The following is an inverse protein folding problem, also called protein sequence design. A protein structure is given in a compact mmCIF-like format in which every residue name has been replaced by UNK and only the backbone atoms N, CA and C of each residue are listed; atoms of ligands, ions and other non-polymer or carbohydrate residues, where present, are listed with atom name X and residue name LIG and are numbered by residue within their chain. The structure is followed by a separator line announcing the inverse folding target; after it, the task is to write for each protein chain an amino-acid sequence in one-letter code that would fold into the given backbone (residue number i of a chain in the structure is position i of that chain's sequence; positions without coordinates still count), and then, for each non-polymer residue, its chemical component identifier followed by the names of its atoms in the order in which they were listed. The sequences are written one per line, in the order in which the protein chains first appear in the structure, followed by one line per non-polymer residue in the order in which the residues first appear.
data_IF_948851263419
#
_entry.id   IF_948851263419
#
_cell.length_a   1.000
_cell.length_b   1.000
_cell.length_c   1.000
_cell.angle_alpha   90.00
_cell.angle_beta   90.00
_cell.angle_gamma   90.00
#
_symmetry.space_group_name_H-M   'P 1'
#
loop_
_entity.id
_entity.type
_entity.pdbx_description
1 polymer ?
#
# COMPACT_ATOMS: atom_id res chain seq x y z
N UNK A 1 -35.38 -42.79 -44.08
CA UNK A 1 -33.93 -42.35 -43.72
C UNK A 1 -34.47 -40.31 -42.87
N UNK A 2 -36.02 -40.46 -42.81
CA UNK A 2 -36.04 -38.90 -42.57
C UNK A 2 -36.09 -39.20 -40.81
N UNK A 3 -36.90 -40.15 -40.50
CA UNK A 3 -37.01 -40.23 -39.31
C UNK A 3 -35.82 -40.93 -38.13
N UNK A 4 -34.28 -41.64 -38.61
CA UNK A 4 -33.19 -41.88 -38.03
C UNK A 4 -32.68 -40.54 -38.26
N UNK A 5 -32.96 -39.43 -38.67
CA UNK A 5 -31.94 -37.96 -38.87
C UNK A 5 -32.74 -37.50 -37.87
N UNK A 6 -34.03 -37.38 -37.66
CA UNK A 6 -34.52 -36.67 -36.23
C UNK A 6 -34.56 -36.97 -35.21
N UNK A 7 -34.40 -38.33 -35.42
CA UNK A 7 -33.52 -39.44 -33.84
C UNK A 7 -32.10 -39.08 -33.73
N UNK A 8 -30.97 -38.84 -34.26
CA UNK A 8 -30.10 -38.44 -34.42
C UNK A 8 -29.79 -36.82 -33.57
N UNK A 9 -30.67 -35.98 -34.16
CA UNK A 9 -30.79 -34.64 -33.93
C UNK A 9 -31.19 -34.85 -32.76
N UNK A 10 -32.24 -35.45 -31.86
CA UNK A 10 -32.51 -34.93 -30.50
C UNK A 10 -31.79 -36.04 -29.63
N UNK A 11 -31.40 -37.02 -30.22
CA UNK A 11 -29.76 -37.42 -29.16
C UNK A 11 -28.92 -36.92 -28.62
N UNK A 12 -28.30 -35.97 -30.05
CA UNK A 12 -27.57 -34.82 -29.58
C UNK A 12 -28.02 -33.69 -29.29
N UNK A 13 -29.37 -33.13 -29.08
CA UNK A 13 -29.63 -32.53 -28.17
C UNK A 13 -29.68 -32.36 -27.00
N UNK A 14 -30.00 -33.83 -26.39
CA UNK A 14 -29.97 -34.11 -24.91
C UNK A 14 -28.53 -34.33 -24.63
N UNK A 15 -27.83 -35.05 -25.23
CA UNK A 15 -26.31 -34.67 -24.96
C UNK A 15 -25.67 -33.12 -24.38
N UNK A 16 -26.04 -32.70 -25.08
CA UNK A 16 -25.82 -31.09 -25.64
C UNK A 16 -26.14 -30.53 -23.59
N UNK A 17 -27.29 -30.76 -23.74
CA UNK A 17 -28.02 -29.92 -22.89
C UNK A 17 -27.68 -31.28 -21.00
N UNK A 18 -27.45 -32.18 -21.61
CA UNK A 18 -26.96 -33.07 -20.39
C UNK A 18 -25.37 -32.47 -19.75
N UNK A 19 -24.65 -31.81 -20.74
CA UNK A 19 -23.07 -31.47 -20.07
C UNK A 19 -23.34 -29.59 -20.10
N UNK A 20 -24.37 -28.82 -20.58
CA UNK A 20 -24.44 -27.85 -20.17
C UNK A 20 -25.38 -27.87 -18.53
N UNK A 21 -25.67 -28.91 -18.32
CA UNK A 21 -26.76 -28.84 -16.64
C UNK A 21 -25.80 -28.98 -15.92
N UNK A 22 -24.97 -30.28 -16.44
CA UNK A 22 -23.63 -30.82 -15.95
C UNK A 22 -22.48 -29.79 -15.24
N UNK A 23 -22.57 -28.12 -15.28
CA UNK A 23 -21.62 -27.48 -15.18
C UNK A 23 -22.70 -26.24 -13.99
N UNK A 24 -23.97 -26.85 -13.44
CA UNK A 24 -25.15 -26.62 -12.74
C UNK A 24 -24.97 -26.72 -11.09
N UNK A 25 -24.03 -27.56 -11.14
CA UNK A 25 -23.97 -28.07 -9.58
C UNK A 25 -22.08 -28.43 -9.75
N UNK A 26 -22.08 -27.21 -9.96
CA UNK A 26 -20.54 -26.83 -9.37
C UNK A 26 -20.40 -26.85 -7.70
N UNK A 27 -20.36 -27.93 -7.08
CA UNK A 27 -20.34 -27.76 -5.54
C UNK A 27 -19.52 -26.58 -5.32
N UNK A 28 -20.08 -25.69 -4.22
CA UNK A 28 -19.11 -24.22 -4.29
C UNK A 28 -18.51 -25.21 -2.90
N UNK A 29 -17.32 -26.02 -3.12
CA UNK A 29 -15.92 -25.88 -2.30
C UNK A 29 -15.88 -24.13 -2.34
N UNK A 30 -16.04 -23.56 -1.52
CA UNK A 30 -15.92 -22.31 -0.67
C UNK A 30 -14.43 -23.36 -0.27
N UNK A 31 -13.33 -22.86 -1.43
CA UNK A 31 -11.82 -22.76 -1.24
C UNK A 31 -12.16 -21.80 0.37
N UNK A 32 -11.65 -22.15 1.10
CA UNK A 32 -11.63 -20.72 2.16
C UNK A 32 -10.41 -20.21 1.78
N UNK A 33 -10.90 -18.94 0.89
CA UNK A 33 -9.33 -18.37 0.95
C UNK A 33 -8.54 -18.29 2.22
N UNK A 34 -7.54 -18.83 2.19
CA UNK A 34 -6.18 -18.57 2.65
C UNK A 34 -6.13 -17.19 3.26
N UNK A 35 -6.76 -16.90 4.36
CA UNK A 35 -6.43 -15.47 4.58
C UNK A 35 -4.98 -15.31 5.54
N UNK A 36 -4.45 -15.40 4.76
CA UNK A 36 -2.94 -15.41 5.51
C UNK A 36 -3.05 -14.07 6.63
N UNK A 37 -3.14 -14.71 7.66
CA UNK A 37 -2.92 -13.48 8.76
C UNK A 37 -2.16 -13.01 8.81
N UNK A 38 -2.76 -11.26 8.63
CA UNK A 38 -2.27 -10.18 8.48
C UNK A 38 -0.53 -10.05 9.63
N UNK A 39 0.47 -9.57 9.44
CA UNK A 39 1.66 -9.97 9.72
C UNK A 39 1.86 -8.88 11.14
N UNK A 40 2.04 -9.26 12.36
CA UNK A 40 2.53 -9.30 13.61
C UNK A 40 3.38 -7.57 13.48
N UNK A 41 4.56 -7.31 12.17
CA UNK A 41 4.89 -6.48 12.00
C UNK A 41 5.07 -6.13 10.27
N UNK A 42 5.31 -4.98 9.92
CA UNK A 42 5.10 -4.87 8.33
C UNK A 42 5.81 -3.48 8.12
N UNK A 43 6.63 -3.63 7.07
CA UNK A 43 6.96 -1.79 6.69
C UNK A 43 5.69 -1.03 6.31
N UNK A 44 5.41 -0.32 6.67
CA UNK A 44 3.94 0.25 6.19
C UNK A 44 4.61 1.09 4.72
N UNK A 45 5.00 2.24 4.89
CA UNK A 45 6.37 2.79 3.42
C UNK A 45 7.61 3.13 4.13
N UNK A 46 8.30 3.01 3.20
CA UNK A 46 9.91 4.25 2.79
C UNK A 46 9.85 4.71 1.95
N UNK A 47 10.41 5.98 1.96
CA UNK A 47 10.95 6.94 0.95
C UNK A 47 12.19 7.93 1.36
N UNK A 48 12.88 8.17 0.16
CA UNK A 48 14.18 8.52 0.40
C UNK A 48 13.68 10.44 0.80
N UNK A 49 14.59 11.19 1.95
CA UNK A 49 14.34 12.09 2.45
C UNK A 49 14.39 13.62 1.30
N UNK A 50 13.16 13.52 0.55
CA UNK A 50 13.70 15.28 -0.13
C UNK A 50 12.93 14.84 -2.15
N UNK A 51 12.99 15.80 -2.40
CA UNK A 51 13.25 16.22 -3.89
C UNK A 51 14.73 16.36 -4.90
N UNK A 52 15.11 16.71 -3.64
CA UNK A 52 16.76 17.09 -3.98
C UNK A 52 18.14 16.13 -3.43
N UNK A 53 18.39 15.41 -4.65
CA UNK A 53 19.51 14.36 -5.04
C UNK A 53 20.66 15.50 -4.47
N UNK A 54 20.81 16.23 -3.45
CA UNK A 54 22.15 17.17 -3.34
C UNK A 54 22.28 17.22 -1.76
N UNK A 55 21.86 16.52 -0.75
CA UNK A 55 22.71 16.82 0.26
C UNK A 55 21.95 16.13 1.20
N UNK A 56 22.87 14.80 2.11
CA UNK A 56 22.32 14.36 2.59
C UNK A 56 20.89 12.90 2.28
N UNK A 57 21.93 11.97 1.96
CA UNK A 57 21.46 10.84 1.34
C UNK A 57 20.43 10.31 2.82
N UNK A 58 19.07 10.45 2.98
CA UNK A 58 18.65 9.98 4.11
C UNK A 58 17.07 9.41 3.37
N UNK A 59 17.03 8.13 4.28
CA UNK A 59 15.26 7.20 4.10
C UNK A 59 14.24 7.68 5.23
N UNK A 60 13.49 8.32 5.01
CA UNK A 60 12.52 8.24 6.63
C UNK A 60 11.16 7.31 6.05
N UNK A 61 10.54 6.61 6.93
CA UNK A 61 9.86 5.40 6.92
C UNK A 61 8.46 5.19 8.09
N UNK A 62 7.66 4.51 7.62
CA UNK A 62 6.52 4.11 8.46
C UNK A 62 6.31 2.77 8.65
N UNK A 63 6.17 1.86 10.03
CA UNK A 63 5.96 0.56 10.31
C UNK A 63 4.42 0.39 10.64
N UNK A 64 4.18 -0.24 10.65
CA UNK A 64 2.62 -0.87 11.19
C UNK A 64 3.09 -2.14 11.98
N UNK A 65 2.71 -2.33 13.50
CA UNK A 65 3.06 -3.14 14.60
C UNK A 65 1.97 -3.37 15.58
N UNK A 66 1.49 -4.20 15.43
CA UNK A 66 0.24 -5.20 15.75
C UNK A 66 0.56 -4.93 16.94
N UNK A 67 -0.69 -4.52 18.09
CA UNK A 67 -0.94 -3.91 19.04
C UNK A 67 -1.33 -5.29 19.89
N UNK A 68 0.21 -5.76 20.72
CA UNK A 68 0.03 -7.61 21.32
C UNK A 68 0.21 -7.08 23.04
N UNK A 69 0.64 -6.28 23.04
CA UNK A 69 1.09 -5.51 24.71
C UNK A 69 1.80 -3.70 24.34
N UNK A 70 1.56 -3.57 26.04
CA UNK A 70 2.36 -2.05 26.01
C UNK A 70 3.58 -2.02 25.47
N UNK A 71 4.33 -3.12 26.40
CA UNK A 71 5.99 -2.71 26.09
C UNK A 71 6.53 -3.33 24.73
N UNK A 72 6.45 -2.31 24.00
CA UNK A 72 7.01 -2.56 22.50
C UNK A 72 8.40 -2.07 22.16
N UNK A 73 9.06 -2.88 21.44
CA UNK A 73 10.34 -2.78 21.01
C UNK A 73 10.26 -2.75 19.62
N UNK A 74 10.48 -1.50 19.30
CA UNK A 74 10.89 -1.63 17.33
C UNK A 74 11.79 -1.17 16.88
N UNK A 75 13.15 -2.01 16.18
CA UNK A 75 14.08 -1.50 15.39
C UNK A 75 14.22 -1.77 14.08
N UNK A 76 14.94 -0.93 13.84
CA UNK A 76 15.45 -1.15 12.38
C UNK A 76 16.36 -1.75 12.51
N UNK A 77 16.58 -3.05 11.51
CA UNK A 77 18.25 -3.74 11.49
C UNK A 77 18.36 -3.06 10.13
N UNK A 78 19.38 -2.42 9.81
CA UNK A 78 19.79 -2.09 8.81
C UNK A 78 21.95 -1.99 8.45
N UNK A 79 21.92 -1.76 7.41
CA UNK A 79 22.96 -1.97 6.78
C UNK A 79 23.53 -1.14 5.67
N UNK A 80 24.86 -0.47 4.81
CA UNK A 80 25.33 0.33 3.97
C UNK A 80 25.79 -0.67 2.74
N UNK A 81 26.57 -1.69 3.49
CA UNK A 81 27.85 -2.52 2.99
C UNK A 81 27.45 -4.22 2.51
N UNK A 82 26.25 -4.30 3.36
CA UNK A 82 25.59 -5.85 3.60
C UNK A 82 26.54 -6.69 4.71
N UNK A 83 27.98 -5.83 4.83
CA UNK A 83 28.94 -6.46 6.58
C UNK A 83 28.49 -6.06 7.87
N UNK A 84 28.42 -5.11 7.96
CA UNK A 84 28.14 -4.11 8.94
C UNK A 84 26.19 -3.75 9.02
N UNK A 85 25.91 -4.65 10.07
CA UNK A 85 24.79 -4.25 10.27
C UNK A 85 24.42 -3.25 11.99
N UNK A 86 23.65 -2.08 11.61
CA UNK A 86 23.29 -1.38 12.72
C UNK A 86 21.76 -1.72 13.12
N UNK A 87 21.53 -1.20 14.18
CA UNK A 87 20.06 -0.86 14.85
C UNK A 87 19.66 0.37 15.27
N UNK A 88 18.81 0.92 14.41
CA UNK A 88 17.94 2.03 14.89
C UNK A 88 16.81 2.16 15.67
N UNK A 89 16.53 2.64 16.36
CA UNK A 89 15.27 1.88 17.27
C UNK A 89 13.82 3.57 16.67
N UNK A 90 12.94 2.25 16.17
CA UNK A 90 11.76 3.13 15.63
C UNK A 90 10.72 4.06 16.88
N UNK A 91 10.67 4.86 16.49
CA UNK A 91 9.66 6.23 17.46
C UNK A 91 8.18 5.76 17.17
N UNK A 92 7.42 5.75 18.07
CA UNK A 92 6.37 5.82 18.08
C UNK A 92 5.15 6.93 17.96
N UNK A 93 4.58 6.99 16.98
CA UNK A 93 3.95 7.86 16.58
C UNK A 93 3.02 7.60 16.88
N UNK A 94 2.13 6.85 16.44
CA UNK A 94 -0.11 6.59 17.11
C UNK A 94 -0.45 5.72 17.07
N UNK A 95 -1.61 4.90 17.21
CA UNK A 95 -2.41 3.99 17.17
C UNK A 95 -2.90 4.24 15.15
N UNK A 96 -3.04 3.55 14.67
CA UNK A 96 -3.42 3.77 12.87
C UNK A 96 -5.16 3.96 13.36
N UNK A 97 -5.48 5.24 12.47
CA UNK A 97 -7.22 5.22 12.88
C UNK A 97 -7.87 4.59 11.45
N UNK A 98 -6.96 3.72 10.73
CA UNK A 98 -7.89 2.94 9.25
C UNK A 98 -7.62 1.43 9.72
N UNK A 99 -6.89 1.46 11.16
CA UNK A 99 -6.67 -0.05 11.38
C UNK A 99 -6.07 -0.30 12.89
N UNK A 100 -7.16 0.18 13.94
CA UNK A 100 -6.47 0.07 15.29
C UNK A 100 -6.28 -1.29 15.64
N UNK A 101 -5.93 -2.56 15.05
CA UNK A 101 -5.00 -3.48 15.48
C UNK A 101 -3.19 -3.25 15.48
N UNK A 102 -2.96 -2.04 14.47
CA UNK A 102 -2.03 -1.53 14.36
C UNK A 102 -1.11 -0.26 15.14
N UNK A 103 -0.33 0.12 15.32
CA UNK A 103 0.38 1.05 15.73
C UNK A 103 1.00 1.74 14.83
N UNK A 104 1.47 2.84 14.38
CA UNK A 104 2.51 3.32 13.62
C UNK A 104 3.46 3.77 14.39
N UNK A 105 5.18 3.50 13.67
CA UNK A 105 6.12 4.07 14.03
C UNK A 105 6.77 4.56 12.94
N UNK A 106 7.35 5.64 13.37
CA UNK A 106 8.44 6.08 12.50
C UNK A 106 9.84 6.04 12.74
N UNK A 107 10.43 6.16 11.08
CA UNK A 107 12.38 6.02 11.61
C UNK A 107 12.93 6.76 10.60
N UNK A 108 14.34 7.35 10.44
CA UNK A 108 15.15 7.63 9.52
C UNK A 108 16.14 7.51 9.96
N UNK A 109 16.81 6.86 8.50
CA UNK A 109 18.12 6.50 8.57
C UNK A 109 18.86 7.28 7.85
N UNK A 110 20.46 7.84 8.23
CA UNK A 110 20.47 9.29 7.38
C UNK A 110 21.80 8.36 6.98
N UNK A 111 21.58 7.43 5.95
CA UNK A 111 22.62 6.54 5.06
C UNK A 111 21.79 5.87 3.56
N UNK A 112 22.80 6.08 2.61
CA UNK A 112 22.03 5.78 1.07
C UNK A 112 23.71 4.79 0.58
N UNK A 113 23.84 3.88 0.01
CA UNK A 113 22.06 2.89 -0.05
C UNK A 113 21.87 2.24 1.28
N UNK A 114 20.85 1.44 1.21
CA UNK A 114 20.07 0.72 2.47
C UNK A 114 19.86 -0.87 2.19
N UNK A 115 20.01 -1.20 2.93
CA UNK A 115 19.24 -2.55 3.01
C UNK A 115 18.65 -2.71 4.44
N UNK A 116 17.64 -3.14 4.53
CA UNK A 116 17.02 -2.99 6.17
C UNK A 116 16.23 -4.27 6.30
N UNK A 117 15.87 -4.75 7.39
CA UNK A 117 14.44 -5.24 7.76
C UNK A 117 13.73 -4.95 9.37
N UNK A 118 13.09 -4.66 9.71
CA UNK A 118 12.38 -4.73 10.82
C UNK A 118 12.08 -5.49 11.97
N UNK A 119 12.06 -5.17 13.17
CA UNK A 119 12.46 -6.66 14.02
C UNK A 119 11.54 -5.37 15.08
N UNK A 120 10.62 -6.65 15.53
CA UNK A 120 9.54 -5.96 16.82
C UNK A 120 9.71 -7.16 17.58
N UNK A 121 9.81 -6.94 18.99
CA UNK A 121 9.82 -7.34 20.21
C UNK A 121 8.55 -6.88 21.29
N UNK A 122 7.56 -8.16 21.64
CA UNK A 122 6.58 -7.52 22.43
C UNK A 122 6.56 -9.07 23.39
N UNK A 123 5.93 -8.81 24.63
CA UNK A 123 5.29 -9.79 25.60
C UNK A 123 7.03 -11.20 25.77
N UNK A 124 7.87 -11.07 25.48
CA UNK A 124 9.02 -11.89 25.30
C UNK A 124 8.74 -12.71 23.66
N UNK A 125 8.53 -12.43 22.56
CA UNK A 125 8.23 -13.28 21.38
C UNK A 125 8.83 -12.03 20.66
N UNK A 126 9.87 -12.57 19.68
CA UNK A 126 10.58 -11.87 18.54
C UNK A 126 9.83 -11.58 17.07
N UNK A 127 9.21 -11.15 16.38
CA UNK A 127 8.82 -10.87 15.14
C UNK A 127 10.02 -9.90 14.01
N UNK A 128 9.64 -10.79 12.83
CA UNK A 128 10.66 -10.06 11.52
C UNK A 128 9.68 -9.25 10.40
N UNK A 129 9.57 -8.30 10.41
CA UNK A 129 9.81 -8.29 8.41
C UNK A 129 10.59 -8.14 7.90
N UNK A 130 11.18 -9.05 7.46
CA UNK A 130 12.44 -9.40 6.47
C UNK A 130 12.39 -9.11 4.79
N UNK A 131 11.17 -8.72 4.47
CA UNK A 131 10.47 -9.00 3.13
C UNK A 131 10.73 -10.45 2.45
N UNK A 132 9.78 -11.40 3.37
CA UNK A 132 10.08 -12.94 3.43
C UNK A 132 11.94 -12.87 2.93
N UNK A 133 12.80 -12.62 3.21
CA UNK A 133 14.25 -13.21 3.59
C UNK A 133 15.24 -12.46 2.72
N UNK A 134 14.24 -11.49 1.56
CA UNK A 134 15.07 -10.74 1.35
C UNK A 134 15.63 -9.43 1.31
N UNK A 135 14.95 -9.04 2.50
CA UNK A 135 15.07 -7.78 3.35
C UNK A 135 14.64 -6.54 1.89
N UNK A 136 14.23 -5.26 2.84
CA UNK A 136 14.27 -4.39 2.28
C UNK A 136 15.39 -3.39 1.67
N UNK A 137 15.61 -3.21 0.07
CA UNK A 137 16.41 -2.12 -0.44
C UNK A 137 16.24 -1.39 -1.07
N UNK A 138 16.69 -0.19 -0.68
CA UNK A 138 16.96 1.27 -1.24
C UNK A 138 17.72 2.25 -1.36
N UNK A 139 17.96 1.89 -3.49
CA UNK A 139 19.33 3.24 -3.31
C UNK A 139 18.97 3.99 -4.79
N UNK A 140 19.37 4.48 -5.78
CA UNK A 140 19.51 5.04 -6.51
C UNK A 140 18.87 3.87 -8.10
N UNK A 141 18.07 3.65 -8.29
CA UNK A 141 16.99 4.49 -8.87
C UNK A 141 15.78 4.24 -7.98
N UNK A 142 15.70 3.39 -7.27
CA UNK A 142 14.54 3.04 -6.45
C UNK A 142 14.74 3.62 -5.13
N UNK A 143 14.08 4.58 -5.08
CA UNK A 143 14.13 5.48 -3.84
C UNK A 143 12.45 5.76 -3.19
N UNK A 144 11.74 4.24 -3.36
CA UNK A 144 10.29 4.49 -2.36
C UNK A 144 10.13 2.90 -2.91
N UNK A 145 9.31 2.58 -1.33
CA UNK A 145 8.93 1.17 -1.26
C UNK A 145 7.41 1.38 -0.90
N UNK A 146 6.39 0.94 -0.81
CA UNK A 146 5.24 0.40 -0.51
C UNK A 146 4.98 -0.69 -0.02
N UNK A 147 5.00 -1.05 1.42
CA UNK A 147 4.84 -1.77 1.88
C UNK A 147 3.04 -2.25 2.23
N UNK A 148 2.48 -2.31 3.69
CA UNK A 148 1.07 -2.24 4.41
C UNK A 148 0.17 -1.20 3.09
N UNK A 149 1.01 -0.37 3.31
CA UNK A 149 0.50 0.76 2.24
C UNK A 149 0.40 0.69 1.12
N UNK A 150 -0.68 1.15 0.00
CA UNK A 150 -1.10 0.84 -1.13
C UNK A 150 -0.96 2.23 -2.03
N UNK A 151 -0.76 3.42 -0.80
CA UNK A 151 -0.89 4.64 -1.38
C UNK A 151 -0.03 6.06 -0.82
N UNK A 152 0.79 6.67 -1.17
CA UNK A 152 1.30 7.59 -0.32
C UNK A 152 1.53 8.90 -1.18
N UNK A 153 0.98 10.00 -0.88
CA UNK A 153 1.30 11.35 -1.07
C UNK A 153 2.62 11.96 -0.39
N UNK A 154 3.51 12.71 -1.50
CA UNK A 154 4.87 12.86 -0.91
C UNK A 154 4.60 14.70 -0.79
N UNK A 155 5.24 15.28 0.09
CA UNK A 155 5.00 16.76 0.40
C UNK A 155 6.12 17.19 0.08
N UNK A 156 6.30 18.43 -0.54
CA UNK A 156 7.42 19.01 -0.64
C UNK A 156 7.54 20.73 -0.04
N UNK A 157 7.97 20.74 0.84
CA UNK A 157 7.64 22.40 1.23
C UNK A 157 6.29 22.28 2.14
N UNK A 158 5.97 20.76 2.92
CA UNK A 158 4.57 21.01 3.26
C UNK A 158 3.36 20.71 2.15
N UNK A 159 3.55 21.44 0.92
CA UNK A 159 2.67 21.37 -0.19
C UNK A 159 2.74 19.83 -0.78
N UNK A 160 1.72 18.87 -1.02
CA UNK A 160 1.67 17.87 -2.19
C UNK A 160 1.76 18.07 -3.01
N UNK A 161 2.97 16.97 -3.73
CA UNK A 161 3.66 17.02 -5.00
C UNK A 161 3.35 16.32 -5.94
N UNK A 162 3.08 15.11 -5.21
CA UNK A 162 3.00 13.35 -6.19
C UNK A 162 2.21 12.89 -4.89
N UNK A 163 1.80 11.66 -6.11
CA UNK A 163 1.30 10.47 -5.33
C UNK A 163 2.42 8.86 -5.90
N UNK A 164 2.34 8.45 -4.60
CA UNK A 164 3.12 6.59 -5.48
C UNK A 164 1.48 5.94 -5.18
N UNK A 165 1.35 5.05 -5.81
CA UNK A 165 0.29 4.19 -5.73
C UNK A 165 1.36 2.83 -6.13
N UNK A 166 0.87 1.69 -5.45
CA UNK A 166 0.90 0.14 -6.26
C UNK A 166 0.28 -0.06 -7.37
N UNK A 167 1.82 -0.74 -8.25
CA UNK A 167 1.01 -1.01 -9.56
C UNK A 167 0.17 -1.92 -9.58
N UNK A 168 -0.97 -2.35 -9.24
CA UNK A 168 -2.00 -3.41 -9.64
C UNK A 168 -2.84 -4.04 -10.81
N UNK A 169 -2.76 -3.02 -11.40
CA UNK A 169 -3.91 -3.51 -12.93
C UNK A 169 -3.47 -1.83 -13.46
N UNK A 170 -3.60 -1.97 -14.72
CA UNK A 170 -4.00 -1.28 -15.84
C UNK A 170 -4.86 -0.47 -15.17
N UNK A 171 -6.23 -0.64 -15.34
CA UNK A 171 -6.99 -0.10 -15.38
C UNK A 171 -7.32 0.43 -13.41
N UNK A 172 -7.06 1.70 -12.67
CA UNK A 172 -7.20 2.64 -11.39
C UNK A 172 -7.53 3.20 -11.80
N UNK A 173 -7.73 4.05 -10.19
CA UNK A 173 -8.25 5.65 -10.16
C UNK A 173 -7.28 6.27 -9.23
N UNK A 174 -7.22 7.48 -9.15
CA UNK A 174 -6.37 8.14 -8.41
C UNK A 174 -6.99 9.46 -7.94
N UNK A 175 -7.86 9.56 -7.24
CA UNK A 175 -8.39 10.62 -6.57
C UNK A 175 -7.59 11.88 -5.31
N UNK A 176 -7.43 12.92 -5.40
CA UNK A 176 -7.62 14.04 -4.33
C UNK A 176 -8.99 14.29 -3.78
N UNK A 177 -9.65 13.97 -2.10
CA UNK A 177 -10.38 14.57 -1.61
C UNK A 177 -9.89 15.81 -1.08
N UNK A 178 -10.82 16.56 -0.81
CA UNK A 178 -10.35 18.13 -0.43
C UNK A 178 -11.76 18.13 0.69
N UNK A 179 -11.50 18.65 1.58
CA UNK A 179 -12.84 19.80 2.59
C UNK A 179 -12.40 21.36 2.50
N UNK A 180 -12.55 22.14 2.54
CA UNK A 180 -12.88 24.11 3.20
C UNK A 180 -13.83 23.95 4.40
N UNK A 181 -14.47 22.90 5.19
CA UNK A 181 -15.19 23.18 5.86
C UNK A 181 -15.17 22.26 7.11
N UNK A 182 -14.31 21.63 7.71
CA UNK A 182 -13.33 20.96 8.55
C UNK A 182 -14.42 18.97 7.93
N UNK A 183 -14.48 18.75 6.56
CA UNK A 183 -15.17 17.52 6.26
C UNK A 183 -16.66 17.39 6.97
N UNK A 184 -17.18 18.76 6.64
CA UNK A 184 -18.98 18.63 6.64
C UNK A 184 -19.12 18.31 5.47
N UNK A 185 -18.15 18.98 4.06
CA UNK A 185 -18.62 18.41 3.16
C UNK A 185 -16.94 18.08 2.18
N UNK A 186 -17.01 17.54 1.39
CA UNK A 186 -16.23 17.29 0.23
C UNK A 186 -15.96 17.19 -1.18
N UNK A 187 -15.01 17.50 -1.89
CA UNK A 187 -15.21 17.62 -3.28
C UNK A 187 -13.74 16.43 -3.96
N UNK A 188 -13.89 15.69 -4.84
CA UNK A 188 -13.06 14.64 -5.53
C UNK A 188 -12.67 15.31 -6.50
N UNK A 189 -11.47 15.28 -6.90
CA UNK A 189 -10.53 15.45 -8.20
C UNK A 189 -9.55 14.82 -8.72
N UNK A 190 -9.86 14.14 -9.92
CA UNK A 190 -8.93 13.13 -9.87
C UNK A 190 -7.51 13.55 -11.00
N UNK A 191 -6.22 12.70 -9.88
CA UNK A 191 -5.58 13.03 -10.05
C UNK A 191 -4.73 12.32 -11.75
N UNK A 192 -3.65 12.40 -12.37
CA UNK A 192 -3.58 12.29 -14.00
C UNK A 192 -1.82 11.25 -13.56
N UNK A 193 -1.80 10.41 -14.18
CA UNK A 193 -1.19 9.39 -13.80
C UNK A 193 0.67 10.13 -14.63
N UNK A 194 1.72 10.08 -14.04
CA UNK A 194 2.56 10.60 -14.83
C UNK A 194 3.53 9.88 -15.57
N UNK A 195 3.88 8.32 -14.72
CA UNK A 195 4.76 7.60 -15.35
C UNK A 195 4.64 6.11 -14.44
N UNK A 196 5.37 4.89 -14.60
CA UNK A 196 6.00 3.92 -13.51
C UNK A 196 7.08 4.73 -13.14
N UNK A 197 7.06 4.78 -12.05
CA UNK A 197 8.45 4.80 -10.97
C UNK A 197 9.37 3.33 -11.04
N UNK A 198 8.86 2.48 -10.70
CA UNK A 198 9.29 0.92 -10.78
C UNK A 198 8.35 0.19 -11.63
N UNK A 199 8.69 -0.92 -11.73
CA UNK A 199 8.09 -2.43 -11.96
C UNK A 199 6.72 -2.38 -11.07
N UNK A 200 6.72 -1.77 -9.77
CA UNK A 200 5.69 -2.05 -8.60
C UNK A 200 4.84 -0.91 -8.17
N UNK A 201 5.45 0.35 -8.97
CA UNK A 201 4.91 1.76 -8.40
C UNK A 201 4.36 2.31 -9.38
N UNK A 202 3.33 3.14 -9.35
CA UNK A 202 3.16 4.73 -10.50
C UNK A 202 3.19 5.64 -9.11
N UNK A 203 3.71 7.19 -10.26
CA UNK A 203 3.79 7.80 -10.24
C UNK A 203 2.38 8.92 -10.51
N UNK A 204 1.79 9.63 -10.05
CA UNK A 204 0.47 10.24 -10.30
C UNK A 204 0.61 11.90 -9.71
N UNK A 205 0.48 12.56 -10.74
CA UNK A 205 0.11 14.09 -10.99
C UNK A 205 -0.99 14.54 -9.58
N UNK A 206 -0.72 15.44 -9.18
CA UNK A 206 -1.97 16.26 -8.25
C UNK A 206 -1.88 17.67 -9.22
N UNK A 207 -3.20 17.36 -9.17
CA UNK A 207 -3.90 18.62 -10.00
C UNK A 207 -3.50 19.86 -9.59
N UNK A 208 -3.51 21.12 -10.34
CA UNK A 208 -3.07 21.96 -9.99
C UNK A 208 -4.34 23.14 -9.31
N UNK A 209 -5.25 23.05 -9.62
CA UNK A 209 -6.52 23.49 -9.38
C UNK A 209 -7.36 22.88 -8.08
N UNK A 210 -6.49 22.34 -6.97
CA UNK A 210 -7.00 22.07 -5.69
C UNK A 210 -7.05 23.71 -4.85
N UNK A 211 -7.90 23.80 -4.12
CA UNK A 211 -7.96 24.78 -2.90
C UNK A 211 -7.09 25.01 -2.02
N UNK A 212 -6.34 26.22 -1.98
CA UNK A 212 -5.48 26.60 -0.76
C UNK A 212 -5.73 26.82 0.16
N UNK A 213 -4.92 27.03 1.25
CA UNK A 213 -6.26 28.08 2.87
C UNK A 213 -5.47 27.35 4.15
N UNK A 214 -5.60 27.60 5.35
CA UNK A 214 -5.28 27.31 6.72
C UNK A 214 -6.73 26.08 7.05
N UNK A 215 -7.86 26.54 6.22
CA UNK A 215 -8.91 25.31 6.11
C UNK A 215 -8.96 24.08 5.25
N UNK A 216 -8.11 24.18 4.40
CA UNK A 216 -8.14 23.09 3.51
C UNK A 216 -6.98 22.14 3.97
N UNK A 217 -8.02 20.72 4.00
CA UNK A 217 -7.64 19.16 4.09
C UNK A 217 -7.58 18.35 2.84
N UNK A 218 -6.75 17.90 2.94
CA UNK A 218 -7.15 16.40 2.01
C UNK A 218 -6.54 14.97 2.23
N UNK A 219 -6.87 13.99 1.61
CA UNK A 219 -6.68 13.21 1.77
C UNK A 219 -6.31 12.23 0.21
N UNK A 220 -5.83 11.00 0.27
CA UNK A 220 -6.17 10.70 -1.44
C UNK A 220 -6.64 9.36 -1.75
N UNK A 221 -7.18 9.37 -2.45
CA UNK A 221 -7.97 7.98 -2.97
C UNK A 221 -7.19 7.11 -4.03
N UNK A 222 -6.77 5.96 -3.80
CA UNK A 222 -6.51 4.99 -4.84
C UNK A 222 -7.50 3.61 -5.35
N UNK A 223 -8.22 3.71 -6.40
CA UNK A 223 -9.24 2.35 -6.68
C UNK A 223 -8.70 1.43 -7.16
N UNK A 224 -8.02 0.50 -7.20
CA UNK A 224 -8.07 -0.38 -8.13
C UNK A 224 -8.64 -2.03 -7.45
N UNK A 225 -9.14 -3.05 -8.94
CA UNK A 225 -9.36 -4.33 -8.60
C UNK A 225 -10.25 -4.46 -7.77
N UNK A 226 -11.39 -3.54 -7.72
CA UNK A 226 -12.98 -2.86 -6.44
C UNK A 226 -12.66 -2.87 -5.39
N UNK A 227 -11.26 -2.31 -5.09
CA UNK A 227 -10.93 -1.92 -3.69
C UNK A 227 -10.56 -0.65 -4.01
N UNK A 228 -10.46 0.00 -2.52
CA UNK A 228 -10.28 1.23 -2.29
C UNK A 228 -9.44 1.65 -1.28
N UNK A 229 -8.00 1.94 -1.25
CA UNK A 229 -7.04 2.63 -0.60
C UNK A 229 -6.75 3.82 -0.29
N UNK A 230 -6.78 4.49 0.69
CA UNK A 230 -6.47 5.76 1.30
C UNK A 230 -5.65 6.22 2.03
N UNK A 231 -4.73 7.10 1.97
CA UNK A 231 -3.93 8.00 2.81
C UNK A 231 -4.72 9.04 2.83
N UNK A 232 -4.73 9.07 4.16
CA UNK A 232 -5.23 10.55 4.93
C UNK A 232 -4.36 10.97 5.89
N UNK A 233 -3.11 10.72 6.02
CA UNK A 233 -1.46 10.94 6.92
C UNK A 233 -1.90 10.50 8.59
N UNK A 234 -2.12 9.32 8.46
CA UNK A 234 -2.51 8.52 9.71
C UNK A 234 -3.31 9.85 10.05
N UNK A 235 -5.02 10.19 9.48
CA UNK A 235 -5.61 10.46 10.32
C UNK A 235 -5.42 12.50 10.45
N UNK A 236 -4.04 12.54 10.33
CA UNK A 236 -3.82 13.94 10.03
C UNK A 236 -4.01 15.34 9.57
N UNK A 237 -4.57 14.37 8.46
CA UNK A 237 -4.33 15.20 7.43
C UNK A 237 -3.71 15.78 6.52
N UNK A 238 -3.22 15.96 5.36
CA UNK A 238 -2.89 16.78 4.38
C UNK A 238 -3.08 18.47 4.68
N UNK A 239 -2.53 18.94 4.18
CA UNK A 239 -2.36 20.41 3.98
C UNK A 239 -1.67 21.43 3.11
N UNK A 240 -2.28 22.51 2.38
CA UNK A 240 -1.28 23.19 1.56
C UNK A 240 -1.78 24.32 2.20
N UNK A 241 -0.23 25.17 2.69
CA UNK A 241 -0.19 26.60 2.97
C UNK A 241 0.20 27.75 2.11
#
# INVERSE_FOLDING_TARGET
MKNVKKMIQLVSAMMLCCLLMANIFSTHANAAANIQAEPNVQLYYAQFSGPSRASYESYFGYVAVKNLGSDKNVVIHYTKDGQTWNDLAAVYVKADPNDPEYDIYSFNILTSPITFAIKYQVNGQTYWDNNDGNNYHMENPNLVVLGKSFVKTVTINNNPTIIYVKNLAYQKTVKIRYTTNNWNSYQDVDAKFYKAENENIDEWNIPQNIPTGTDVKYEVLYSVNGNTYIDNNFGDYYTNW
#
